data_IF_095231687082
#
_entry.id   IF_095231687082
#
_cell.length_a   1.000
_cell.length_b   1.000
_cell.length_c   1.000
_cell.angle_alpha   90.00
_cell.angle_beta   90.00
_cell.angle_gamma   90.00
#
_symmetry.space_group_name_H-M   'P 1'
#
loop_
_entity.id
_entity.type
_entity.pdbx_description
1 polymer ?
#
# COMPACT_ATOMS: atom_id res chain seq x y z
N UNK A 1 -6.20 2.39 -6.27
CA UNK A 1 -4.95 1.43 -6.85
C UNK A 1 -3.56 1.86 -6.90
N UNK A 2 -3.43 1.40 -6.44
CA UNK A 2 -1.58 1.47 -6.28
C UNK A 2 -0.75 0.86 -6.88
N UNK A 3 0.35 1.49 -7.52
CA UNK A 3 1.38 0.64 -8.61
C UNK A 3 3.18 1.02 -7.89
N UNK A 4 3.67 -0.16 -8.19
CA UNK A 4 4.95 0.30 -8.34
C UNK A 4 5.91 -0.01 -9.68
N UNK A 5 6.17 1.41 -9.95
CA UNK A 5 7.09 1.61 -11.47
C UNK A 5 8.33 0.46 -10.96
N UNK A 6 8.41 -0.72 -11.83
CA UNK A 6 9.33 -1.67 -12.20
C UNK A 6 10.54 -1.10 -12.51
N UNK A 7 10.75 -0.30 -13.24
CA UNK A 7 11.52 0.25 -14.02
C UNK A 7 12.71 1.09 -13.56
N UNK A 8 11.86 1.96 -12.51
CA UNK A 8 12.31 2.90 -11.24
C UNK A 8 12.93 1.59 -10.69
N UNK A 9 12.51 0.86 -9.85
CA UNK A 9 13.22 -0.41 -9.04
C UNK A 9 14.21 -0.93 -9.69
N UNK A 10 14.36 -1.25 -11.21
CA UNK A 10 15.59 -1.96 -11.10
C UNK A 10 17.03 -0.91 -11.71
N UNK A 11 16.59 0.55 -12.02
CA UNK A 11 17.33 1.70 -12.48
C UNK A 11 18.11 1.72 -11.01
N UNK A 12 17.27 1.80 -9.81
CA UNK A 12 18.04 1.66 -8.43
C UNK A 12 18.82 0.29 -8.33
N UNK A 13 18.51 -0.74 -8.42
CA UNK A 13 19.24 -1.78 -8.36
C UNK A 13 20.22 -1.70 -9.06
N UNK A 14 20.60 -1.32 -10.52
CA UNK A 14 21.64 -0.97 -11.04
C UNK A 14 22.28 0.14 -10.76
N UNK A 15 22.17 1.19 -10.11
CA UNK A 15 22.66 2.57 -9.96
C UNK A 15 23.28 2.14 -8.72
N UNK A 16 22.70 1.07 -7.24
CA UNK A 16 23.70 1.18 -6.22
C UNK A 16 23.63 -0.55 -5.77
N UNK A 17 24.68 -1.15 -6.36
CA UNK A 17 24.32 -2.65 -6.61
C UNK A 17 24.81 -3.53 -5.38
N UNK A 18 25.34 -2.85 -4.12
CA UNK A 18 25.20 -2.89 -2.91
C UNK A 18 24.08 -3.36 -2.28
N UNK A 19 22.64 -2.31 -2.55
CA UNK A 19 21.77 -2.66 -2.03
C UNK A 19 20.33 -3.46 -2.95
N UNK A 20 21.10 -3.52 -4.03
CA UNK A 20 19.99 -4.12 -5.12
C UNK A 20 18.85 -5.38 -4.59
N UNK A 21 18.99 -5.70 -3.47
CA UNK A 21 17.84 -6.85 -3.02
C UNK A 21 17.45 -6.24 -2.15
N UNK A 22 17.64 -4.96 -1.59
CA UNK A 22 17.02 -4.51 -0.67
C UNK A 22 15.74 -3.09 -1.43
N UNK A 23 15.82 -2.99 -2.76
CA UNK A 23 15.03 -1.96 -3.54
C UNK A 23 13.64 -1.98 -3.53
N UNK A 24 13.35 -3.64 -3.79
CA UNK A 24 12.34 -4.10 -4.15
C UNK A 24 11.11 -4.15 -3.27
N UNK A 25 12.36 -4.12 -1.36
CA UNK A 25 11.60 -4.30 -0.35
C UNK A 25 11.12 -2.92 -0.09
N UNK A 26 12.31 -2.05 0.20
CA UNK A 26 11.76 -0.92 -0.25
C UNK A 26 10.91 0.24 -0.68
N UNK A 27 10.22 -0.83 -1.77
CA UNK A 27 9.63 0.10 -3.13
C UNK A 27 8.14 -0.53 -2.48
N UNK A 28 7.67 -1.67 -2.13
CA UNK A 28 6.81 -2.16 -1.21
C UNK A 28 6.28 -1.42 -0.02
N UNK A 29 7.09 -0.98 0.94
CA UNK A 29 7.18 -0.64 2.14
C UNK A 29 6.70 1.31 1.76
N UNK A 30 7.67 1.80 0.79
CA UNK A 30 6.86 2.96 0.35
C UNK A 30 5.19 3.34 -0.22
N UNK A 31 5.32 2.02 -0.94
CA UNK A 31 3.68 1.75 -1.28
C UNK A 31 2.91 1.81 0.01
N UNK A 32 3.48 1.16 0.81
CA UNK A 32 2.52 1.03 1.84
C UNK A 32 1.88 2.50 2.85
N UNK A 33 3.14 3.30 2.73
CA UNK A 33 2.96 4.40 3.18
C UNK A 33 2.32 5.56 2.46
N UNK A 34 2.32 5.38 0.91
CA UNK A 34 1.61 5.97 0.80
C UNK A 34 -0.02 5.18 0.60
N UNK A 35 -0.47 4.19 0.88
CA UNK A 35 -1.81 3.64 1.09
C UNK A 35 -2.34 4.28 2.53
N UNK A 36 -1.10 3.89 3.45
CA UNK A 36 -1.96 4.76 4.48
C UNK A 36 -1.88 6.23 4.73
N UNK A 37 -1.18 7.20 3.53
CA UNK A 37 -1.79 8.42 3.92
C UNK A 37 -2.45 8.53 3.17
N UNK A 38 -3.08 7.66 1.69
CA UNK A 38 -4.24 8.44 1.28
C UNK A 38 -5.81 7.55 2.75
N UNK A 39 -5.60 6.72 2.79
CA UNK A 39 -6.32 6.09 3.62
C UNK A 39 -6.93 7.09 4.93
N UNK A 40 -5.93 7.90 5.67
CA UNK A 40 -5.94 8.37 6.77
C UNK A 40 -6.51 10.22 6.55
N UNK A 41 -6.46 10.30 5.12
CA UNK A 41 -6.64 11.25 4.62
C UNK A 41 -7.94 10.81 4.30
N UNK A 42 -8.56 10.17 3.56
CA UNK A 42 -10.12 9.75 3.09
C UNK A 42 -10.86 10.22 5.08
N UNK A 43 -10.06 9.09 5.60
CA UNK A 43 -10.67 9.47 6.83
C UNK A 43 -11.22 10.58 7.50
N UNK A 44 -10.14 11.35 7.60
CA UNK A 44 -10.51 12.50 8.21
C UNK A 44 -11.19 13.79 7.16
N UNK A 45 -11.73 13.27 5.79
CA UNK A 45 -12.76 14.20 5.28
C UNK A 45 -13.94 13.47 5.17
N UNK A 46 -14.10 12.05 5.75
CA UNK A 46 -15.40 11.31 6.01
C UNK A 46 -15.96 10.59 5.47
N UNK A 47 -14.62 10.19 4.50
CA UNK A 47 -14.97 8.79 3.67
C UNK A 47 -14.74 7.45 3.96
N UNK A 48 -15.69 6.37 4.09
CA UNK A 48 -14.88 5.11 3.99
C UNK A 48 -13.94 4.81 3.00
N UNK A 49 -13.23 4.08 3.43
CA UNK A 49 -12.19 3.48 2.53
C UNK A 49 -11.89 2.04 3.24
N UNK A 50 -11.68 0.83 2.34
CA UNK A 50 -11.56 -0.37 2.66
C UNK A 50 -10.06 -0.81 1.44
N UNK A 51 -9.03 -1.48 2.15
CA UNK A 51 -8.35 -1.59 1.44
C UNK A 51 -7.90 -3.27 0.89
N UNK A 52 -7.64 -3.54 0.13
CA UNK A 52 -7.56 -4.45 -0.70
C UNK A 52 -6.82 -5.52 -1.80
N UNK A 53 -6.27 -6.93 -1.71
CA UNK A 53 -5.29 -7.44 -2.14
C UNK A 53 -5.63 -8.51 -3.08
N UNK A 54 -6.51 -8.40 -3.93
CA UNK A 54 -7.39 -9.09 -4.95
C UNK A 54 -6.01 -10.03 -6.26
N UNK A 55 -5.36 -9.59 -6.14
CA UNK A 55 -4.05 -10.41 -7.00
C UNK A 55 -3.63 -10.99 -6.75
N UNK A 56 -3.95 -12.11 -8.02
CA UNK A 56 -3.31 -11.33 -9.16
C UNK A 56 -4.69 -11.44 -10.16
N UNK A 57 -5.62 -11.75 -9.50
CA UNK A 57 -7.17 -11.87 -10.62
C UNK A 57 -7.26 -10.73 -10.91
N UNK A 58 -7.30 -9.15 -10.81
CA UNK A 58 -7.94 -8.78 -11.44
C UNK A 58 -6.55 -7.92 -12.37
N UNK A 59 -5.33 -8.17 -12.39
CA UNK A 59 -3.85 -7.68 -12.69
C UNK A 59 -4.72 -7.03 -14.46
N UNK A 60 -4.86 -7.89 -14.72
CA UNK A 60 -4.72 -7.92 -16.53
C UNK A 60 -6.20 -7.38 -17.18
N UNK A 61 -6.96 -7.40 -16.15
CA UNK A 61 -8.50 -6.67 -16.61
C UNK A 61 -8.56 -5.42 -16.71
N UNK A 62 -7.62 -4.91 -15.32
CA UNK A 62 -7.66 -3.89 -14.99
C UNK A 62 -6.70 -2.72 -15.86
N UNK A 63 -5.04 -3.66 -16.09
CA UNK A 63 -4.51 -3.16 -17.02
C UNK A 63 -5.29 -2.93 -18.04
N UNK A 64 -5.90 -3.58 -19.24
CA UNK A 64 -6.66 -3.48 -20.14
C UNK A 64 -7.17 -2.57 -20.58
N UNK A 65 -8.02 -2.38 -19.72
CA UNK A 65 -9.14 -1.49 -19.10
C UNK A 65 -8.65 -0.14 -19.04
N UNK A 66 -7.67 0.34 -18.46
CA UNK A 66 -6.95 1.74 -18.45
C UNK A 66 -5.61 1.46 -18.80
N UNK A 67 -5.36 0.90 -19.73
CA UNK A 67 -4.13 1.26 -20.51
C UNK A 67 -3.07 1.62 -19.46
N UNK A 68 -2.78 0.51 -18.24
CA UNK A 68 -1.63 0.39 -17.42
C UNK A 68 -0.41 0.12 -18.30
N UNK A 69 0.75 0.85 -17.67
CA UNK A 69 2.21 0.23 -18.22
C UNK A 69 2.42 -0.95 -17.67
N UNK A 70 3.41 -2.11 -18.75
CA UNK A 70 3.24 -3.19 -18.37
C UNK A 70 4.25 -3.73 -17.14
N UNK A 71 4.94 -2.00 -17.23
CA UNK A 71 6.37 -2.27 -15.74
C UNK A 71 5.49 -1.45 -14.38
N UNK A 72 4.41 -1.18 -14.81
CA UNK A 72 3.41 -1.25 -13.06
C UNK A 72 3.00 -2.34 -12.45
N UNK A 73 3.52 -2.20 -11.29
CA UNK A 73 3.19 -3.59 -10.95
C UNK A 73 2.14 -3.04 -9.90
N UNK A 74 0.64 -3.85 -9.98
CA UNK A 74 0.00 -3.59 -9.21
C UNK A 74 -0.54 -3.97 -7.86
N UNK A 75 -0.66 -3.42 -6.96
CA UNK A 75 0.09 -4.08 -5.22
C UNK A 75 -1.01 -3.92 -4.54
N UNK A 76 -2.08 -2.86 -4.74
CA UNK A 76 -3.28 -3.03 -3.65
C UNK A 76 -4.42 -2.26 -4.97
N UNK A 77 -5.95 -2.59 -4.05
CA UNK A 77 -7.00 -1.58 -4.51
C UNK A 77 -7.71 -1.33 -3.44
N UNK A 78 -8.25 0.19 -3.14
CA UNK A 78 -8.62 0.73 -2.55
C UNK A 78 -10.02 0.92 -2.79
N UNK A 79 -11.15 0.86 -2.57
CA UNK A 79 -12.62 0.52 -2.26
C UNK A 79 -13.29 1.66 -1.58
N UNK A 80 -13.30 3.01 -2.33
CA UNK A 80 -13.90 4.40 -1.57
C UNK A 80 -15.20 4.71 -2.04
N UNK A 81 -15.71 5.11 -0.73
CA UNK A 81 -17.15 5.47 -0.67
C UNK A 81 -17.65 6.26 1.08
N UNK A 82 -19.23 6.39 0.88
CA UNK A 82 -19.50 7.09 1.76
C UNK A 82 -19.84 5.89 2.79
N UNK A 83 -19.73 6.13 4.09
CA UNK A 83 -20.18 5.27 5.24
C UNK A 83 -21.66 5.28 6.01
N UNK A 84 -22.14 4.24 5.03
CA UNK A 84 -23.67 3.77 5.82
C UNK A 84 -23.87 3.09 7.16
N UNK A 85 -22.63 2.27 7.52
CA UNK A 85 -22.68 1.98 9.26
C UNK A 85 -21.53 1.93 9.80
N UNK A 86 -21.35 2.19 11.05
CA UNK A 86 -20.35 2.32 11.82
C UNK A 86 -19.58 0.77 11.62
N UNK A 87 -18.09 0.71 11.90
CA UNK A 87 -16.98 0.16 11.94
C UNK A 87 -17.60 -1.16 12.78
N UNK A 88 -17.82 -2.68 12.91
CA UNK A 88 -18.03 -3.67 13.98
C UNK A 88 -16.82 -3.29 15.12
N UNK A 89 -17.22 -3.43 16.43
CA UNK A 89 -16.49 -3.72 17.40
C UNK A 89 -14.92 -4.23 17.29
N UNK A 90 -13.74 -3.45 17.74
CA UNK A 90 -12.43 -4.26 17.71
C UNK A 90 -11.94 -4.26 19.26
N UNK A 91 -11.10 -4.95 19.38
CA UNK A 91 -10.18 -5.72 20.10
C UNK A 91 -8.99 -5.38 19.76
N UNK A 92 -8.23 -4.35 21.00
CA UNK A 92 -6.95 -3.76 20.69
C UNK A 92 -5.86 -4.62 21.54
N UNK A 93 -4.96 -5.25 21.54
CA UNK A 93 -3.71 -5.51 21.92
C UNK A 93 -3.70 -4.47 22.58
N UNK A 94 -3.02 -4.41 23.68
CA UNK A 94 -1.90 -3.21 24.76
C UNK A 94 -1.48 -2.77 24.08
N UNK A 95 -1.33 -1.30 24.18
CA UNK A 95 0.22 -0.96 23.70
C UNK A 95 1.44 -1.42 24.30
N UNK A 96 1.18 -1.36 25.37
CA UNK A 96 2.61 -1.91 26.30
C UNK A 96 3.28 -3.02 26.16
N UNK A 97 2.19 -4.38 25.13
CA UNK A 97 2.65 -5.74 24.50
C UNK A 97 3.68 -5.29 23.52
N UNK A 98 3.43 -4.30 22.57
CA UNK A 98 3.85 -3.83 20.96
C UNK A 98 5.15 -2.82 21.21
N UNK A 99 4.99 -2.08 22.20
CA UNK A 99 5.52 -1.11 22.41
C UNK A 99 7.18 -1.09 23.26
N UNK A 100 7.91 -0.86 23.51
CA UNK A 100 8.92 -0.84 24.62
C UNK A 100 9.49 0.94 24.71
N UNK A 101 9.63 1.22 25.49
CA UNK A 101 10.61 2.30 25.63
C UNK A 101 11.97 2.02 26.45
N UNK A 102 13.31 2.45 26.10
CA UNK A 102 14.42 2.34 26.76
C UNK A 102 14.75 4.01 27.10
N UNK A 103 15.77 4.15 28.19
CA UNK A 103 16.19 5.31 28.24
C UNK A 103 15.36 6.58 28.86
N UNK A 104 13.95 6.19 29.45
CA UNK A 104 13.14 7.08 30.14
C UNK A 104 13.44 6.74 31.38
#
# INVERSE_FOLDING_TARGET
MFYEDQNVVKGLQEQFPAYAANFPVWADQANAMVQYAVWTTLAAVGAGANLQHYNPLPDVAIAKAWNIPENWLLRAQMVIGGIEGAAGEKVFEPVAERLKVFGA
#
